data_IF_549475020984
#
_entry.id   IF_549475020984
#
_cell.length_a   1.000
_cell.length_b   1.000
_cell.length_c   1.000
_cell.angle_alpha   90.00
_cell.angle_beta   90.00
_cell.angle_gamma   90.00
#
_symmetry.space_group_name_H-M   'P 1'
#
loop_
_entity.id
_entity.type
_entity.pdbx_description
1 polymer ?
#
# COMPACT_ATOMS: atom_id res chain seq x y z
N UNK A 1 -15.17 51.25 7.02
CA UNK A 1 -14.08 50.60 6.34
C UNK A 1 -13.61 49.63 7.30
N UNK A 2 -13.06 50.10 8.54
CA UNK A 2 -12.74 49.31 9.22
C UNK A 2 -13.09 47.64 10.06
N UNK A 3 -14.59 47.92 10.18
CA UNK A 3 -15.13 46.53 10.42
C UNK A 3 -15.12 45.83 9.69
N UNK A 4 -14.73 46.08 9.03
CA UNK A 4 -15.03 45.14 7.79
C UNK A 4 -13.52 44.28 7.86
N UNK A 5 -12.50 45.18 7.67
CA UNK A 5 -10.56 44.88 7.82
C UNK A 5 -10.32 43.65 8.89
N UNK A 6 -11.55 43.98 9.84
CA UNK A 6 -11.16 43.23 11.38
C UNK A 6 -11.60 41.97 11.25
N UNK A 7 -12.97 41.75 10.19
CA UNK A 7 -13.19 40.52 9.84
C UNK A 7 -12.23 39.13 9.32
N UNK A 8 -11.85 40.18 8.08
CA UNK A 8 -10.57 39.54 7.73
C UNK A 8 -9.72 39.19 8.42
N UNK A 9 -8.96 40.08 9.15
CA UNK A 9 -7.81 39.97 9.88
C UNK A 9 -7.60 39.11 10.76
N UNK A 10 -8.74 38.25 11.29
CA UNK A 10 -9.12 37.25 12.07
C UNK A 10 -9.58 36.00 11.08
N UNK A 11 -9.58 35.86 10.24
CA UNK A 11 -10.20 34.61 9.23
C UNK A 11 -8.19 34.67 8.63
N UNK A 12 -7.53 35.84 8.07
CA UNK A 12 -6.12 35.61 7.43
C UNK A 12 -5.34 34.38 8.49
N UNK A 13 -4.87 34.61 9.50
CA UNK A 13 -4.42 33.24 9.96
C UNK A 13 -4.61 31.91 9.89
N UNK A 14 -6.02 31.69 9.92
CA UNK A 14 -6.69 30.24 9.40
C UNK A 14 -6.26 30.22 7.70
N UNK A 15 -6.19 31.20 7.07
CA UNK A 15 -6.06 30.85 5.37
C UNK A 15 -4.86 31.21 5.11
N UNK A 16 -3.36 31.67 6.12
CA UNK A 16 -2.44 31.57 5.79
C UNK A 16 -2.32 29.55 6.27
N UNK A 17 -2.41 29.07 6.91
CA UNK A 17 -2.04 27.89 7.19
C UNK A 17 -2.96 26.97 6.28
N UNK A 18 -4.20 27.48 6.32
CA UNK A 18 -4.49 26.61 4.92
C UNK A 18 -3.87 26.37 3.72
N UNK A 19 -3.46 27.90 3.05
CA UNK A 19 -2.67 27.84 1.99
C UNK A 19 -1.16 27.27 1.90
N UNK A 20 -0.31 27.27 3.12
CA UNK A 20 1.11 26.93 3.50
C UNK A 20 0.77 25.47 3.83
N UNK A 21 -0.20 24.91 4.86
CA UNK A 21 -0.38 23.18 5.11
C UNK A 21 -0.85 22.74 3.56
N UNK A 22 -2.11 23.35 3.03
CA UNK A 22 -3.03 22.17 2.10
C UNK A 22 -2.32 22.38 0.50
N UNK A 23 -2.84 23.90 0.79
CA UNK A 23 -2.21 24.63 -0.73
C UNK A 23 -0.89 24.54 -1.52
N UNK A 24 0.25 24.23 -0.80
CA UNK A 24 1.32 24.57 -1.39
C UNK A 24 1.50 23.09 -1.51
N UNK A 25 2.09 22.08 -0.39
CA UNK A 25 2.33 20.44 -0.43
C UNK A 25 1.14 20.23 -1.92
N UNK A 26 0.15 20.68 -2.44
CA UNK A 26 -1.27 19.92 -3.53
C UNK A 26 -0.07 20.58 -4.79
N UNK A 27 0.02 22.02 -4.71
CA UNK A 27 1.07 22.51 -5.61
C UNK A 27 2.27 21.87 -6.24
N UNK A 28 3.18 21.22 -5.47
CA UNK A 28 4.04 20.33 -5.19
C UNK A 28 4.00 19.52 -5.60
N UNK A 29 2.94 18.23 -5.16
CA UNK A 29 2.58 17.42 -5.73
C UNK A 29 2.39 17.03 -7.24
N UNK A 30 1.63 18.05 -7.91
CA UNK A 30 1.23 18.37 -9.10
C UNK A 30 2.29 18.86 -9.74
N UNK A 31 3.29 19.76 -9.61
CA UNK A 31 4.69 19.80 -10.02
C UNK A 31 5.43 18.68 -10.09
N UNK A 32 4.99 17.98 -8.63
CA UNK A 32 5.91 16.77 -8.94
C UNK A 32 5.66 15.57 -10.00
N UNK A 33 4.13 15.42 -10.43
CA UNK A 33 3.46 14.48 -11.09
C UNK A 33 3.71 14.73 -12.59
N UNK A 34 4.53 15.69 -12.98
CA UNK A 34 4.66 15.87 -14.56
C UNK A 34 6.42 16.16 -14.42
N UNK A 35 7.12 15.56 -13.32
CA UNK A 35 8.70 15.65 -13.61
C UNK A 35 8.48 14.47 -13.50
N UNK A 36 9.82 13.94 -14.42
CA UNK A 36 10.71 12.14 -14.14
C UNK A 36 11.48 12.32 -12.93
N UNK A 37 10.62 12.29 -11.52
CA UNK A 37 11.14 11.42 -10.42
C UNK A 37 11.98 10.40 -10.46
N UNK A 38 13.58 9.96 -10.28
CA UNK A 38 13.78 8.88 -9.84
C UNK A 38 14.60 8.93 -8.54
N UNK A 39 14.19 8.39 -7.51
CA UNK A 39 15.08 8.41 -6.35
C UNK A 39 16.46 8.69 -6.29
N UNK A 40 16.93 7.99 -7.36
CA UNK A 40 18.49 7.59 -7.85
C UNK A 40 18.94 9.52 -8.55
N UNK A 41 18.27 9.72 -9.09
CA UNK A 41 18.91 10.85 -10.22
C UNK A 41 18.61 11.82 -9.44
N UNK A 42 20.23 12.78 -9.78
CA UNK A 42 19.83 14.14 -8.89
C UNK A 42 19.47 15.24 -10.11
N UNK A 43 18.67 14.83 -11.24
CA UNK A 43 18.08 15.98 -12.22
C UNK A 43 16.84 15.38 -12.46
N UNK A 44 16.19 15.92 -12.05
CA UNK A 44 14.55 16.51 -12.16
C UNK A 44 14.24 16.57 -13.55
N UNK A 45 14.61 15.68 -14.73
CA UNK A 45 13.90 16.00 -15.79
C UNK A 45 12.05 16.27 -16.08
N UNK A 46 11.67 17.50 -16.62
CA UNK A 46 10.43 17.66 -16.92
C UNK A 46 10.13 16.22 -18.30
N UNK A 47 9.31 15.64 -17.18
CA UNK A 47 8.52 14.30 -18.05
C UNK A 47 7.32 14.61 -18.83
N UNK A 48 6.80 15.91 -18.38
CA UNK A 48 5.15 16.18 -18.89
C UNK A 48 4.00 15.08 -18.19
N UNK A 49 3.17 15.04 -19.62
CA UNK A 49 2.30 14.07 -19.26
C UNK A 49 2.97 12.31 -19.36
N UNK A 50 4.19 12.20 -19.80
CA UNK A 50 4.43 10.53 -19.96
C UNK A 50 4.05 9.65 -18.72
N UNK A 51 4.77 10.60 -17.29
CA UNK A 51 4.20 9.46 -15.92
C UNK A 51 2.96 9.17 -16.09
N UNK A 52 2.13 9.99 -16.70
CA UNK A 52 0.83 9.93 -15.84
C UNK A 52 0.05 8.78 -17.21
N UNK A 53 0.09 8.54 -18.57
CA UNK A 53 -0.08 8.08 -19.16
C UNK A 53 0.39 6.40 -18.86
N UNK A 54 1.79 6.40 -18.96
CA UNK A 54 2.86 5.44 -17.86
C UNK A 54 1.93 4.66 -16.82
N UNK A 55 1.58 5.47 -15.54
CA UNK A 55 0.86 4.98 -14.33
C UNK A 55 -0.59 4.39 -15.41
N UNK A 56 -1.04 4.66 -16.02
CA UNK A 56 -2.80 4.47 -16.18
C UNK A 56 -2.82 3.43 -17.31
N UNK A 57 -1.36 3.57 -18.39
CA UNK A 57 -1.32 1.93 -19.05
C UNK A 57 -0.55 0.32 -17.75
N UNK A 58 -0.57 0.60 -16.73
CA UNK A 58 -0.29 -0.06 -15.84
C UNK A 58 -1.05 -1.43 -15.53
N UNK A 59 -1.13 -2.37 -14.98
CA UNK A 59 -2.12 -3.43 -14.53
C UNK A 59 -2.29 -3.29 -12.74
N UNK A 60 -1.16 -2.44 -12.20
CA UNK A 60 -1.47 -2.81 -10.93
C UNK A 60 -1.86 -1.81 -10.38
N UNK A 61 -1.61 -0.29 -11.07
CA UNK A 61 -3.00 1.04 -10.37
C UNK A 61 -4.04 0.35 -10.84
N UNK A 62 -4.58 -0.21 -11.91
CA UNK A 62 -5.83 -0.23 -12.19
C UNK A 62 -6.15 -1.49 -10.81
N UNK A 63 -5.31 -2.19 -10.31
CA UNK A 63 -5.49 -3.06 -9.42
C UNK A 63 -5.85 -2.40 -8.06
N UNK A 64 -4.63 -1.42 -7.66
CA UNK A 64 -5.17 -0.82 -6.51
C UNK A 64 -6.42 0.02 -6.72
N UNK A 65 -6.52 0.22 -7.52
CA UNK A 65 -8.58 1.36 -8.01
C UNK A 65 -8.89 0.66 -7.70
N UNK A 66 -9.26 -0.39 -8.29
CA UNK A 66 -10.53 -1.72 -8.18
C UNK A 66 -10.33 -2.23 -6.44
N UNK A 67 -9.52 -2.11 -5.68
CA UNK A 67 -9.49 -2.78 -4.51
C UNK A 67 -10.00 -1.61 -3.41
N UNK A 68 -9.42 -0.55 -4.18
CA UNK A 68 -10.12 0.61 -3.01
C UNK A 68 -11.66 1.17 -3.56
N UNK A 69 -12.03 0.89 -5.07
CA UNK A 69 -13.35 0.93 -4.98
C UNK A 69 -13.86 -0.10 -4.42
N UNK A 70 -13.54 -1.78 -4.58
CA UNK A 70 -14.49 -2.44 -3.66
C UNK A 70 -14.47 -2.24 -2.36
N UNK A 71 -13.19 -1.83 -1.41
CA UNK A 71 -13.14 -1.44 -0.42
C UNK A 71 -14.26 -0.14 0.20
N UNK A 72 -14.18 1.03 -0.58
CA UNK A 72 -15.47 1.96 -0.05
C UNK A 72 -16.69 1.49 -0.45
N UNK A 73 -17.48 0.78 -1.82
CA UNK A 73 -18.38 0.61 -2.21
C UNK A 73 -19.01 -0.52 -1.52
N UNK A 74 -18.51 -1.18 -0.10
CA UNK A 74 -18.77 -2.16 0.73
C UNK A 74 -18.62 -1.34 2.10
N UNK A 75 -17.39 -0.73 2.45
CA UNK A 75 -17.08 0.25 3.95
C UNK A 75 -18.53 0.84 4.02
N UNK A 76 -18.63 2.14 2.97
CA UNK A 76 -20.05 2.95 3.23
C UNK A 76 -20.88 2.78 3.57
N UNK A 77 -21.60 2.17 2.56
CA UNK A 77 -22.69 1.59 3.29
C UNK A 77 -22.95 0.93 4.75
N UNK A 78 -21.71 -0.45 4.57
CA UNK A 78 -22.02 -1.39 6.15
C UNK A 78 -21.77 0.08 6.96
N UNK A 79 -20.92 1.20 6.96
CA UNK A 79 -21.13 2.37 8.72
C UNK A 79 -22.20 2.58 8.05
N UNK A 80 -22.84 3.44 7.25
CA UNK A 80 -24.36 3.97 7.26
C UNK A 80 -25.16 2.78 7.91
N UNK A 81 -25.41 1.77 7.22
CA UNK A 81 -26.65 0.68 7.91
C UNK A 81 -25.94 0.82 9.31
N UNK A 82 -24.68 0.84 9.79
CA UNK A 82 -24.95 0.62 11.28
C UNK A 82 -24.99 1.91 11.88
N UNK A 83 -25.28 2.93 11.67
CA UNK A 83 -25.39 4.38 12.07
C UNK A 83 -27.07 4.51 12.20
N UNK A 84 -27.63 3.85 11.39
CA UNK A 84 -28.77 3.63 11.07
C UNK A 84 -29.44 2.35 11.85
N UNK A 85 -29.22 1.55 12.03
CA UNK A 85 -29.24 0.50 12.85
C UNK A 85 -29.42 0.99 14.69
N UNK A 86 -28.08 1.41 14.77
CA UNK A 86 -28.16 1.91 16.02
C UNK A 86 -29.07 3.26 16.18
N UNK A 87 -29.70 3.93 15.48
CA UNK A 87 -31.11 4.78 15.88
C UNK A 87 -32.03 4.07 16.05
N UNK A 88 -32.57 3.21 15.08
CA UNK A 88 -33.37 2.27 14.83
C UNK A 88 -33.78 1.52 16.44
N UNK A 89 -32.83 1.17 17.21
CA UNK A 89 -33.06 0.32 18.11
C UNK A 89 -33.74 0.86 19.64
N UNK A 90 -34.74 0.26 20.17
CA UNK A 90 -35.12 0.80 21.33
C UNK A 90 -34.03 1.12 22.34
N UNK A 91 -34.40 2.12 23.50
CA UNK A 91 -33.12 2.49 24.36
C UNK A 91 -33.45 1.08 25.60
N UNK A 92 -32.67 0.78 25.03
CA UNK A 92 -32.09 -1.03 26.18
C UNK A 92 -30.66 -0.93 26.64
N UNK A 93 -30.15 -1.17 28.15
CA UNK A 93 -28.96 -1.12 28.35
C UNK A 93 -27.95 -1.90 26.74
N UNK A 94 -28.28 -2.74 26.32
CA UNK A 94 -27.56 -3.46 25.04
C UNK A 94 -27.77 -2.80 24.13
N UNK A 95 -28.87 -1.90 23.59
CA UNK A 95 -28.74 -1.27 22.51
C UNK A 95 -27.41 0.38 23.20
N UNK A 96 -27.23 0.42 24.46
CA UNK A 96 -26.23 1.42 24.94
C UNK A 96 -24.90 1.23 24.68
N UNK A 97 -24.66 0.19 25.48
CA UNK A 97 -23.18 -0.67 25.50
C UNK A 97 -23.10 -1.04 23.63
N UNK A 98 -24.02 -1.38 22.55
CA UNK A 98 -23.36 -1.06 21.55
C UNK A 98 -23.28 -0.40 20.53
N UNK A 99 -23.73 1.00 21.06
CA UNK A 99 -23.55 2.28 20.29
C UNK A 99 -22.13 2.93 21.03
N UNK A 100 -21.74 2.94 22.13
CA UNK A 100 -20.89 3.10 23.20
C UNK A 100 -19.45 2.05 22.30
N UNK A 101 -19.85 0.52 22.05
CA UNK A 101 -18.62 -0.09 21.20
C UNK A 101 -18.76 0.27 19.78
N UNK A 102 -19.34 1.36 19.09
CA UNK A 102 -19.18 1.68 17.71
C UNK A 102 -18.68 2.71 18.10
N UNK A 103 -18.96 3.54 18.66
CA UNK A 103 -17.99 4.84 18.82
C UNK A 103 -16.54 4.73 19.59
N UNK A 104 -16.68 4.02 19.93
CA UNK A 104 -15.10 3.76 21.00
C UNK A 104 -13.83 4.30 19.87
N UNK A 105 -14.21 3.37 18.45
CA UNK A 105 -12.89 3.19 17.64
C UNK A 105 -12.53 4.85 17.01
N UNK A 106 -13.28 5.42 17.15
CA UNK A 106 -13.69 6.95 17.03
C UNK A 106 -12.97 7.83 17.68
N UNK A 107 -13.61 7.40 19.02
CA UNK A 107 -12.77 8.77 20.20
C UNK A 107 -11.30 7.88 20.56
N UNK A 108 -11.02 6.98 20.33
CA UNK A 108 -9.13 5.92 20.36
C UNK A 108 -8.50 6.45 19.25
N UNK A 109 -7.46 6.67 19.50
CA UNK A 109 -6.39 7.35 18.61
C UNK A 109 -6.14 6.19 17.95
N UNK A 110 -6.04 6.31 16.74
CA UNK A 110 -5.42 5.18 15.49
C UNK A 110 -3.79 4.80 15.44
N UNK A 111 -3.26 5.33 15.79
CA UNK A 111 -1.90 5.07 16.83
C UNK A 111 -2.21 3.66 17.66
N UNK A 112 -3.19 4.08 19.05
CA UNK A 112 -3.55 3.00 19.67
C UNK A 112 -4.07 1.85 19.71
N UNK A 113 -5.02 1.98 18.32
CA UNK A 113 -5.72 0.64 17.99
C UNK A 113 -4.38 0.01 16.68
N UNK A 114 -3.84 0.71 16.03
CA UNK A 114 -2.60 -0.32 15.55
C UNK A 114 -1.44 -0.86 16.46
N UNK A 115 -1.66 -0.39 17.53
CA UNK A 115 -0.80 -1.03 18.62
C UNK A 115 -1.50 -2.47 19.40
N UNK A 116 -2.76 -2.02 19.49
CA UNK A 116 -3.65 -2.98 20.16
C UNK A 116 -3.57 -4.32 19.47
N UNK A 117 -4.32 -3.93 17.81
CA UNK A 117 -3.66 -5.23 16.77
C UNK A 117 -2.85 -5.81 16.13
N UNK A 118 -1.60 -5.10 16.57
CA UNK A 118 -0.49 -5.36 16.33
C UNK A 118 -0.14 -6.33 17.74
N UNK A 119 -0.30 -5.97 18.68
CA UNK A 119 -0.37 -7.06 19.98
C UNK A 119 -1.13 -8.33 19.76
N UNK A 120 -2.75 -7.97 19.27
CA UNK A 120 -3.20 -8.88 19.34
C UNK A 120 -3.49 -10.28 18.16
N UNK A 121 -2.66 -9.97 16.93
CA UNK A 121 -2.48 -10.43 15.87
C UNK A 121 -0.46 -11.06 15.67
N UNK A 122 -0.32 -10.56 17.04
CA UNK A 122 1.12 -11.06 16.82
C UNK A 122 1.69 -12.43 16.99
N UNK A 123 2.31 -13.18 15.90
CA UNK A 123 2.79 -14.31 15.56
C UNK A 123 3.10 -15.36 16.72
N UNK A 124 4.21 -14.55 17.93
CA UNK A 124 4.69 -15.16 18.62
C UNK A 124 4.08 -15.36 20.05
N UNK A 125 2.95 -14.63 20.65
CA UNK A 125 2.13 -14.24 21.55
C UNK A 125 0.93 -13.64 21.47
N UNK A 126 -0.10 -13.55 20.48
CA UNK A 126 -0.95 -13.22 19.48
C UNK A 126 -2.35 -13.64 20.51
N UNK A 127 -3.00 -12.87 21.47
CA UNK A 127 -4.34 -13.39 22.42
C UNK A 127 -5.11 -14.32 21.06
N UNK A 128 -4.50 -14.04 19.84
CA UNK A 128 -5.91 -14.65 18.82
C UNK A 128 -5.13 -16.44 18.52
N UNK A 129 -3.92 -16.56 18.92
CA UNK A 129 -3.51 -17.54 18.62
C UNK A 129 -3.31 -18.47 19.75
N UNK A 130 -3.49 -17.94 21.04
CA UNK A 130 -4.01 -18.57 22.65
C UNK A 130 -4.98 -18.82 22.39
N UNK A 131 -6.08 -18.53 21.90
CA UNK A 131 -7.53 -19.24 21.75
C UNK A 131 -7.84 -20.34 20.57
N UNK A 132 -6.94 -19.66 19.77
CA UNK A 132 -7.17 -21.04 18.69
C UNK A 132 -6.47 -22.11 19.00
N UNK A 133 -5.16 -22.13 19.82
CA UNK A 133 -4.54 -23.03 19.76
C UNK A 133 -5.53 -23.99 21.08
N UNK A 134 -6.43 -23.32 21.38
CA UNK A 134 -7.20 -23.92 22.54
C UNK A 134 -7.97 -24.93 21.53
N UNK A 135 -8.44 -24.44 20.47
CA UNK A 135 -9.36 -24.97 19.38
C UNK A 135 -8.22 -25.90 18.38
N UNK A 136 -7.43 -26.70 19.08
CA UNK A 136 -6.04 -27.56 18.24
C UNK A 136 -5.87 -27.16 16.84
N UNK A 137 -6.01 -25.49 16.31
CA UNK A 137 -5.83 -24.82 14.79
C UNK A 137 -4.15 -24.37 15.04
N UNK A 138 -3.43 -24.58 13.91
CA UNK A 138 -2.09 -24.60 13.81
C UNK A 138 -1.89 -22.70 13.94
N UNK A 139 -0.71 -22.41 14.15
CA UNK A 139 -0.21 -21.38 14.06
C UNK A 139 -0.16 -20.24 12.71
N UNK A 140 -1.55 -19.44 12.50
CA UNK A 140 -1.87 -18.91 11.28
C UNK A 140 -0.92 -17.69 11.22
N UNK A 141 -0.17 -17.00 10.53
CA UNK A 141 0.95 -16.37 10.00
C UNK A 141 0.07 -14.92 9.79
N UNK A 142 -0.81 -14.76 10.19
CA UNK A 142 -1.84 -13.67 9.61
C UNK A 142 -1.28 -12.18 8.96
N UNK A 143 -0.53 -12.13 9.80
CA UNK A 143 0.62 -10.43 8.70
C UNK A 143 1.64 -11.05 8.42
N UNK A 144 2.31 -12.49 8.36
CA UNK A 144 3.47 -12.70 7.70
C UNK A 144 3.50 -13.76 6.84
N UNK A 145 2.26 -14.35 6.67
CA UNK A 145 1.91 -15.21 5.80
C UNK A 145 2.00 -15.28 4.53
N UNK A 146 3.43 -15.21 3.76
CA UNK A 146 3.42 -14.96 2.29
C UNK A 146 2.68 -15.58 1.19
N UNK A 147 1.98 -17.15 1.92
CA UNK A 147 0.95 -17.72 0.81
C UNK A 147 -0.26 -17.07 0.66
N UNK A 148 -1.08 -15.90 1.56
CA UNK A 148 -1.92 -15.42 1.10
C UNK A 148 -1.57 -14.24 -0.13
N UNK A 149 -0.02 -13.59 0.17
CA UNK A 149 0.28 -12.46 -0.87
C UNK A 149 0.66 -13.27 -1.64
N UNK A 150 1.22 -14.38 -1.78
CA UNK A 150 1.04 -15.19 -3.34
C UNK A 150 -0.29 -15.62 -4.19
N UNK A 151 -1.27 -16.17 -3.24
CA UNK A 151 -2.02 -16.25 -4.06
C UNK A 151 -2.77 -14.66 -4.87
N UNK A 152 -2.88 -13.45 -4.22
CA UNK A 152 -2.69 -12.42 -4.85
C UNK A 152 -1.86 -11.98 -5.78
N UNK A 153 -0.45 -12.57 -5.82
CA UNK A 153 0.76 -11.96 -6.54
C UNK A 153 1.08 -13.16 -7.82
N UNK A 154 0.56 -14.81 -7.07
CA UNK A 154 1.05 -15.41 -7.69
C UNK A 154 0.54 -16.50 -8.89
N UNK A 155 -0.34 -16.25 -9.82
CA UNK A 155 -0.27 -16.14 -10.93
C UNK A 155 0.66 -16.29 -12.28
N UNK A 156 1.98 -15.62 -11.76
CA UNK A 156 3.14 -16.41 -12.70
C UNK A 156 4.49 -16.55 -11.80
N UNK A 157 5.12 -17.82 -11.67
CA UNK A 157 5.75 -18.08 -11.10
C UNK A 157 7.50 -17.89 -12.09
N UNK A 158 8.04 -16.80 -11.72
CA UNK A 158 9.04 -16.35 -11.78
C UNK A 158 10.16 -17.35 -10.80
N UNK A 159 10.32 -18.34 -10.76
CA UNK A 159 11.63 -19.09 -9.93
C UNK A 159 12.78 -18.16 -9.91
N UNK A 160 13.23 -17.20 -8.90
CA UNK A 160 14.36 -16.78 -8.44
C UNK A 160 15.32 -17.75 -8.20
N UNK A 161 16.77 -17.86 -9.41
CA UNK A 161 17.20 -18.98 -9.18
C UNK A 161 18.55 -18.35 -7.96
N UNK A 162 18.11 -19.13 -6.88
CA UNK A 162 19.08 -18.90 -5.58
C UNK A 162 20.44 -19.27 -6.33
N UNK A 163 21.02 -18.05 -6.72
CA UNK A 163 22.80 -18.41 -6.27
C UNK A 163 23.46 -19.35 -5.87
N UNK A 164 23.89 -20.31 -5.77
CA UNK A 164 24.96 -21.03 -4.72
C UNK A 164 25.86 -19.39 -4.33
N UNK A 165 25.95 -19.82 -2.64
CA UNK A 165 26.63 -19.12 -1.76
C UNK A 165 28.26 -19.50 -2.65
N UNK A 166 29.10 -18.73 -3.17
CA UNK A 166 30.07 -18.72 -3.67
C UNK A 166 30.85 -19.34 -2.05
N UNK A 167 31.57 -20.81 -2.75
CA UNK A 167 32.35 -21.07 -1.34
C UNK A 167 33.95 -20.39 -1.10
N UNK A 168 34.32 -20.03 0.26
CA UNK A 168 35.27 -18.76 0.16
C UNK A 168 36.89 -19.47 -0.04
N UNK A 169 36.74 -20.83 -1.06
CA UNK A 169 38.09 -21.81 -1.15
C UNK A 169 38.35 -21.92 -3.09
N UNK A 170 37.87 -20.67 -3.65
CA UNK A 170 38.18 -21.09 -5.13
C UNK A 170 38.91 -19.18 -5.08
N UNK A 171 39.79 -18.94 -5.20
CA UNK A 171 40.82 -18.24 -5.74
C UNK A 171 41.16 -18.86 -6.80
N UNK A 172 40.96 -18.46 -7.80
CA UNK A 172 41.85 -18.36 -9.40
C UNK A 172 40.55 -17.81 -10.46
N UNK A 173 40.33 -16.58 -10.75
CA UNK A 173 39.28 -15.64 -11.51
C UNK A 173 39.79 -15.65 -12.61
N UNK A 174 40.78 -16.53 -13.41
CA UNK A 174 41.36 -16.13 -14.77
C UNK A 174 40.93 -17.30 -15.65
N UNK A 175 40.66 -18.09 -15.61
CA UNK A 175 39.98 -19.12 -16.81
C UNK A 175 38.98 -19.79 -17.10
N UNK A 176 37.30 -18.52 -16.54
CA UNK A 176 36.16 -18.66 -16.91
C UNK A 176 35.62 -17.45 -17.92
N UNK A 177 36.86 -17.30 -18.74
CA UNK A 177 36.49 -16.39 -20.22
C UNK A 177 35.73 -16.88 -21.15
N UNK A 178 35.86 -18.20 -21.42
CA UNK A 178 35.11 -18.53 -23.02
C UNK A 178 33.47 -19.52 -23.08
N UNK A 179 33.31 -18.89 -21.66
CA UNK A 179 32.00 -19.59 -21.45
C UNK A 179 30.89 -18.11 -21.70
N UNK A 180 31.34 -17.09 -21.63
CA UNK A 180 30.90 -15.34 -22.39
C UNK A 180 30.50 -15.66 -23.25
N UNK A 181 31.55 -16.00 -24.61
CA UNK A 181 31.17 -15.97 -26.21
C UNK A 181 30.56 -16.84 -26.29
N UNK A 182 30.26 -17.75 -25.88
CA UNK A 182 29.26 -18.92 -26.34
C UNK A 182 27.66 -18.90 -26.13
N UNK A 183 27.18 -17.81 -25.20
CA UNK A 183 25.74 -17.44 -25.11
C UNK A 183 25.77 -16.05 -26.06
N UNK A 184 26.58 -15.53 -26.44
CA UNK A 184 26.20 -14.89 -27.16
C UNK A 184 25.52 -15.18 -29.01
N UNK A 185 26.69 -16.94 -29.09
CA UNK A 185 26.05 -16.95 -30.70
C UNK A 185 25.35 -18.07 -30.88
N UNK A 186 24.56 -18.48 -29.58
CA UNK A 186 23.65 -18.94 -29.66
C UNK A 186 21.77 -18.43 -30.00
N UNK A 187 22.23 -17.28 -29.67
CA UNK A 187 20.85 -16.15 -29.79
C UNK A 187 20.53 -15.78 -30.72
N UNK A 188 21.25 -16.09 -32.26
CA UNK A 188 21.09 -15.48 -33.22
C UNK A 188 20.71 -16.45 -34.13
N UNK A 189 20.33 -17.55 -33.46
CA UNK A 189 19.85 -18.94 -34.13
C UNK A 189 18.03 -19.13 -34.40
N UNK A 190 17.29 -17.91 -33.47
CA UNK A 190 16.14 -18.37 -33.16
C UNK A 190 15.79 -16.76 -33.52
N UNK A 191 15.82 -16.30 -34.95
CA UNK A 191 14.78 -15.48 -35.73
C UNK A 191 13.51 -16.41 -36.23
N UNK A 192 12.26 -16.31 -36.14
CA UNK A 192 11.57 -17.14 -37.33
C UNK A 192 10.87 -16.13 -38.24
N UNK A 193 11.64 -15.95 -39.43
CA UNK A 193 10.81 -15.25 -40.73
C UNK A 193 10.49 -16.06 -41.31
N UNK A 194 8.82 -15.75 -41.52
CA UNK A 194 7.71 -16.03 -42.17
C UNK A 194 7.56 -17.14 -43.06
N UNK A 195 5.91 -17.56 -42.50
CA UNK A 195 5.06 -17.96 -43.72
C UNK A 195 5.12 -17.06 -45.37
N UNK A 196 5.26 -17.37 -46.08
CA UNK A 196 4.88 -17.70 -47.41
C UNK A 196 5.64 -18.75 -48.66
#
# INVERSE_FOLDING_TARGET
MLRKLTSYLFILPLMAFLAVFTYVPILQSVNLSFRGWDFMSPMKSWAGLENDQLLLSTRDFWNAVKVTTIFAVISVPLRLALAIASYLVRETIVSRVMRGALFLPSVTSTVSIAVVFSRVFSTDYGMIHAGLAWLGIERVQWMQNPQLALYVLGRRRAAVPRLPAGDPAAGDAHHLLPAVGLCHRRLSRFSPSSTS
#
